data_IF_496755579553
#
_entry.id   IF_496755579553
#
_cell.length_a   1.000
_cell.length_b   1.000
_cell.length_c   1.000
_cell.angle_alpha   90.00
_cell.angle_beta   90.00
_cell.angle_gamma   90.00
#
_symmetry.space_group_name_H-M   'P 1'
#
loop_
_entity.id
_entity.type
_entity.pdbx_description
1 polymer ?
#
# COMPACT_ATOMS: atom_id res chain seq x y z
N UNK A 1 11.50 19.06 -19.44
CA UNK A 1 11.57 19.24 -18.41
C UNK A 1 13.12 19.31 -17.75
N UNK A 2 12.88 20.44 -16.82
CA UNK A 2 14.35 20.35 -16.47
C UNK A 2 15.46 19.37 -15.82
N UNK A 3 16.09 19.01 -16.50
CA UNK A 3 17.18 17.91 -15.68
C UNK A 3 17.17 18.47 -14.43
N UNK A 4 16.33 17.67 -13.81
CA UNK A 4 17.19 17.63 -12.20
C UNK A 4 18.38 16.58 -11.99
N UNK A 5 19.25 16.61 -12.41
CA UNK A 5 20.05 15.54 -11.87
C UNK A 5 20.42 15.28 -10.20
N UNK A 6 20.24 14.38 -9.24
CA UNK A 6 20.43 14.53 -8.56
C UNK A 6 21.76 13.55 -7.98
N UNK A 7 22.67 14.17 -6.93
CA UNK A 7 23.52 13.44 -6.95
C UNK A 7 23.92 12.49 -5.51
N UNK A 8 22.34 11.81 -5.31
CA UNK A 8 22.35 10.67 -4.58
C UNK A 8 21.42 9.06 -5.08
N UNK A 9 21.11 8.58 -5.21
CA UNK A 9 20.15 7.41 -5.57
C UNK A 9 18.72 7.74 -4.87
N UNK A 10 17.58 7.50 -5.91
CA UNK A 10 16.50 7.77 -5.62
C UNK A 10 15.97 6.43 -5.64
N UNK A 11 14.85 6.10 -4.66
CA UNK A 11 14.36 4.66 -4.41
C UNK A 11 12.99 4.95 -4.34
N UNK A 12 12.05 4.89 -4.69
CA UNK A 12 10.43 4.44 -4.65
C UNK A 12 9.85 3.78 -3.91
N UNK A 13 9.44 4.44 -3.06
CA UNK A 13 8.41 3.29 -2.31
C UNK A 13 6.75 2.86 -2.66
N UNK A 14 6.75 3.86 -3.60
CA UNK A 14 5.41 3.70 -3.56
C UNK A 14 5.21 3.67 -5.33
N UNK A 15 5.09 2.25 -5.92
CA UNK A 15 5.13 2.09 -7.62
C UNK A 15 4.45 1.20 -7.76
N UNK A 16 3.34 1.08 -9.04
CA UNK A 16 2.58 -0.54 -8.98
C UNK A 16 2.86 -1.13 -10.45
N UNK A 17 2.17 -2.57 -10.22
CA UNK A 17 2.02 -3.23 -11.48
C UNK A 17 1.13 -3.49 -11.88
N UNK A 18 0.48 -3.46 -13.27
CA UNK A 18 -1.08 -3.88 -13.18
C UNK A 18 -1.46 -5.59 -13.61
N UNK A 19 -1.80 -5.97 -12.85
CA UNK A 19 -2.16 -7.67 -12.44
C UNK A 19 -3.22 -7.90 -13.84
N UNK A 20 -2.82 -8.70 -14.60
CA UNK A 20 -3.91 -9.35 -15.81
C UNK A 20 -4.55 -10.33 -15.39
N UNK A 21 -5.75 -10.88 -15.80
CA UNK A 21 -6.31 -12.41 -15.53
C UNK A 21 -5.70 -13.27 -14.78
N UNK A 22 -4.32 -13.33 -15.78
CA UNK A 22 -3.82 -14.86 -15.17
C UNK A 22 -3.36 -14.88 -13.68
N UNK A 23 -2.72 -13.23 -13.14
CA UNK A 23 -2.44 -13.26 -12.04
C UNK A 23 -3.47 -13.95 -11.13
N UNK A 24 -4.57 -13.72 -10.83
CA UNK A 24 -5.45 -14.33 -10.48
C UNK A 24 -6.11 -15.79 -10.86
N UNK A 25 -5.95 -16.24 -12.01
CA UNK A 25 -6.77 -17.32 -12.45
C UNK A 25 -5.45 -18.68 -12.71
N UNK A 26 -4.20 -18.12 -13.06
CA UNK A 26 -3.31 -19.08 -13.66
C UNK A 26 -2.63 -20.21 -12.53
N UNK A 27 -2.43 -19.90 -11.21
CA UNK A 27 -2.30 -20.69 -10.45
C UNK A 27 -3.29 -21.25 -9.30
N UNK A 28 -4.82 -20.87 -9.57
CA UNK A 28 -5.60 -21.26 -8.71
C UNK A 28 -5.73 -23.24 -8.45
N UNK A 29 -5.70 -23.51 -7.57
CA UNK A 29 -5.97 -25.48 -7.62
C UNK A 29 -7.05 -25.64 -8.61
N UNK A 30 -7.16 -26.95 -8.99
CA UNK A 30 -8.26 -27.11 -10.49
C UNK A 30 -9.80 -26.64 -9.43
N UNK A 31 -10.17 -26.89 -8.50
CA UNK A 31 -11.62 -27.08 -7.66
C UNK A 31 -11.82 -25.69 -7.48
N UNK A 32 -10.83 -25.05 -7.52
CA UNK A 32 -11.06 -23.30 -7.04
C UNK A 32 -11.35 -22.41 -8.35
N UNK A 33 -10.62 -23.05 -9.92
CA UNK A 33 -11.16 -22.36 -11.05
C UNK A 33 -12.61 -21.47 -10.86
N UNK A 34 -12.75 -20.75 -11.38
CA UNK A 34 -13.61 -20.27 -11.31
C UNK A 34 -14.55 -19.35 -10.61
N UNK A 35 -13.35 -19.42 -9.04
CA UNK A 35 -13.47 -18.03 -7.99
C UNK A 35 -13.15 -16.98 -8.43
N UNK A 36 -12.32 -17.21 -9.09
CA UNK A 36 -12.11 -15.66 -9.95
C UNK A 36 -12.32 -15.71 -11.50
N UNK A 37 -13.43 -14.57 -11.73
CA UNK A 37 -13.79 -14.46 -13.25
C UNK A 37 -13.93 -13.67 -13.57
N UNK A 38 -13.08 -13.47 -15.36
CA UNK A 38 -13.59 -12.48 -16.20
C UNK A 38 -14.57 -12.26 -16.32
N UNK A 39 -15.67 -11.37 -16.54
CA UNK A 39 -17.14 -11.50 -17.51
C UNK A 39 -17.44 -10.43 -18.29
N UNK A 40 -18.19 -10.35 -19.34
CA UNK A 40 -18.73 -9.81 -19.92
C UNK A 40 -19.70 -8.77 -19.32
N UNK A 41 -20.23 -7.56 -18.89
CA UNK A 41 -21.42 -7.09 -18.65
C UNK A 41 -21.85 -5.54 -19.68
N UNK A 42 -22.12 -5.57 -19.87
CA UNK A 42 -22.54 -4.54 -20.98
C UNK A 42 -21.58 -4.02 -22.13
N UNK A 43 -20.56 -5.03 -22.60
CA UNK A 43 -19.97 -4.74 -23.20
C UNK A 43 -18.38 -4.08 -22.50
N UNK A 44 -18.42 -4.18 -21.26
CA UNK A 44 -16.94 -4.04 -20.50
C UNK A 44 -17.14 -5.37 -19.93
N UNK A 45 -15.56 -5.21 -19.49
CA UNK A 45 -15.07 -6.86 -18.59
C UNK A 45 -15.07 -5.91 -17.43
N UNK A 46 -15.37 -7.36 -16.44
CA UNK A 46 -15.65 -7.09 -14.97
C UNK A 46 -14.69 -8.04 -14.52
N UNK A 47 -14.51 -8.07 -13.50
CA UNK A 47 -14.39 -9.01 -12.43
C UNK A 47 -14.97 -9.49 -11.80
N UNK A 48 -15.32 -11.02 -10.71
CA UNK A 48 -16.15 -11.78 -10.24
C UNK A 48 -15.62 -12.59 -9.50
N UNK A 49 -15.67 -12.27 -8.13
CA UNK A 49 -15.69 -13.44 -7.42
C UNK A 49 -16.40 -13.62 -6.62
N UNK A 50 -16.13 -15.07 -6.23
CA UNK A 50 -17.69 -16.38 -5.85
C UNK A 50 -18.93 -16.07 -6.93
N UNK A 51 -18.83 -15.67 -8.07
CA UNK A 51 -19.91 -15.12 -8.99
C UNK A 51 -20.55 -13.39 -8.43
N UNK A 52 -19.85 -13.02 -7.70
CA UNK A 52 -20.15 -11.66 -7.26
C UNK A 52 -19.30 -10.79 -8.26
N UNK A 53 -19.79 -9.59 -9.17
CA UNK A 53 -19.32 -8.94 -9.90
C UNK A 53 -18.81 -7.54 -8.70
N UNK A 54 -17.45 -7.14 -9.06
CA UNK A 54 -16.98 -6.14 -8.15
C UNK A 54 -16.80 -4.67 -9.43
N UNK A 55 -17.62 -3.72 -8.49
CA UNK A 55 -16.95 -2.38 -9.64
C UNK A 55 -15.91 -1.31 -8.68
N UNK A 56 -15.20 -2.52 -8.12
CA UNK A 56 -13.82 -1.89 -7.45
C UNK A 56 -12.94 -0.82 -8.43
N UNK A 57 -12.83 -1.71 -9.52
CA UNK A 57 -11.74 -0.74 -10.47
C UNK A 57 -12.97 -1.25 -11.79
N UNK A 58 -12.90 -0.01 -12.35
CA UNK A 58 -13.94 0.24 -13.74
C UNK A 58 -12.67 -0.81 -14.85
N UNK A 59 -11.84 -0.72 -15.25
CA UNK A 59 -11.37 -1.59 -15.94
C UNK A 59 -10.47 -2.56 -15.28
N UNK A 60 -10.50 -3.94 -15.23
CA UNK A 60 -9.53 -4.70 -14.18
C UNK A 60 -8.77 -5.36 -15.60
N UNK A 61 -8.60 -4.91 -16.24
CA UNK A 61 -7.67 -5.71 -17.59
C UNK A 61 -6.53 -5.13 -17.58
N UNK A 62 -6.73 -3.67 -17.30
CA UNK A 62 -5.54 -2.78 -17.29
C UNK A 62 -5.08 -2.22 -18.85
N UNK A 63 -5.41 -2.84 -19.63
CA UNK A 63 -5.33 -2.35 -21.19
C UNK A 63 -5.54 -1.19 -21.68
N UNK A 64 -6.05 -0.31 -21.00
CA UNK A 64 -6.60 0.91 -21.24
C UNK A 64 -6.45 1.56 -19.88
N UNK A 65 -5.93 2.60 -19.25
CA UNK A 65 -5.76 3.24 -18.68
C UNK A 65 -5.77 4.96 -18.88
N UNK A 66 -5.73 5.50 -17.38
CA UNK A 66 -5.39 6.69 -17.10
C UNK A 66 -4.24 7.12 -17.68
N UNK A 67 -3.41 8.28 -17.94
CA UNK A 67 -2.24 8.73 -17.67
C UNK A 67 -1.58 8.96 -16.53
N UNK A 68 -0.31 8.19 -16.09
CA UNK A 68 0.19 8.95 -14.24
C UNK A 68 0.25 10.15 -14.50
N UNK A 69 0.09 10.59 -12.96
CA UNK A 69 -0.22 11.88 -12.72
C UNK A 69 -1.54 12.87 -13.41
N UNK A 70 -2.45 12.33 -14.16
CA UNK A 70 -4.03 12.79 -14.43
C UNK A 70 -4.35 13.91 -13.80
N UNK A 71 -3.83 13.35 -12.49
CA UNK A 71 -5.05 13.70 -11.19
C UNK A 71 -3.80 14.92 -10.00
N UNK A 72 -2.70 14.76 -10.56
CA UNK A 72 -1.81 15.70 -9.98
C UNK A 72 -2.02 17.13 -9.65
N UNK A 73 -2.40 17.57 -10.66
CA UNK A 73 -3.14 19.04 -10.37
C UNK A 73 -4.25 19.48 -9.97
N UNK A 74 -5.36 18.53 -9.65
CA UNK A 74 -6.13 18.20 -9.26
C UNK A 74 -5.94 18.06 -7.69
N UNK A 75 -5.15 17.21 -6.93
CA UNK A 75 -5.06 17.35 -5.65
C UNK A 75 -3.90 18.36 -5.17
N UNK A 76 -2.72 18.84 -6.10
CA UNK A 76 -2.05 19.72 -5.29
C UNK A 76 -2.78 21.22 -5.49
N UNK A 77 -4.25 21.29 -6.63
CA UNK A 77 -4.57 22.83 -6.44
C UNK A 77 -5.95 22.91 -6.36
N UNK A 78 -6.67 21.35 -6.08
CA UNK A 78 -7.97 21.71 -6.01
C UNK A 78 -9.00 21.54 -7.25
N UNK A 79 -10.36 22.10 -7.18
CA UNK A 79 -11.03 22.00 -8.75
C UNK A 79 -11.63 23.19 -8.75
N UNK A 80 -11.13 24.23 -8.90
CA UNK A 80 -11.61 25.73 -9.03
C UNK A 80 -12.83 25.72 -9.97
N UNK A 81 -12.39 25.25 -11.25
CA UNK A 81 -13.48 25.31 -12.97
C UNK A 81 -14.56 24.20 -12.66
N UNK A 82 -14.76 23.33 -11.55
CA UNK A 82 -15.45 22.48 -11.36
C UNK A 82 -15.49 21.30 -12.59
N UNK A 83 -14.52 20.89 -12.99
CA UNK A 83 -14.37 20.14 -13.71
C UNK A 83 -14.82 18.32 -13.34
N UNK A 84 -15.19 17.90 -13.96
CA UNK A 84 -15.94 16.46 -14.22
C UNK A 84 -14.50 15.30 -13.58
N UNK A 85 -14.97 14.39 -13.13
CA UNK A 85 -13.18 13.60 -13.41
C UNK A 85 -13.33 13.14 -14.29
N UNK A 86 -13.96 13.02 -15.38
CA UNK A 86 -13.83 12.42 -16.85
C UNK A 86 -12.58 13.50 -17.79
N UNK A 87 -12.92 14.95 -17.43
CA UNK A 87 -11.83 16.14 -17.37
C UNK A 87 -11.02 16.09 -17.16
N UNK A 88 -10.77 15.78 -15.96
CA UNK A 88 -9.55 15.46 -15.07
C UNK A 88 -8.84 14.11 -15.47
N UNK A 89 -9.50 13.29 -15.67
CA UNK A 89 -8.46 12.00 -16.16
C UNK A 89 -8.15 12.24 -17.74
N UNK A 90 -9.00 13.10 -18.35
CA UNK A 90 -7.81 13.51 -19.95
C UNK A 90 -8.40 12.04 -20.31
N UNK A 91 -8.08 12.04 -21.65
CA UNK A 91 -7.77 11.43 -22.88
C UNK A 91 -7.16 9.98 -22.25
N UNK A 92 -7.55 8.52 -22.33
CA UNK A 92 -6.79 7.41 -21.91
C UNK A 92 -5.69 7.07 -22.62
N UNK A 93 -4.47 6.14 -22.40
CA UNK A 93 -3.30 5.71 -23.15
C UNK A 93 -3.84 3.93 -22.44
N UNK A 94 -3.19 3.68 -23.50
CA UNK A 94 -2.78 1.90 -23.81
C UNK A 94 -1.88 1.56 -22.95
N UNK A 95 -1.97 0.70 -21.66
CA UNK A 95 -1.08 0.37 -21.33
C UNK A 95 0.34 -0.02 -21.73
N UNK A 96 1.78 0.85 -21.24
CA UNK A 96 2.89 -0.26 -22.56
C UNK A 96 3.12 -1.61 -21.28
N UNK A 97 3.95 -1.90 -21.84
CA UNK A 97 4.57 -3.57 -21.78
C UNK A 97 5.14 -3.25 -20.12
N UNK A 98 5.95 -2.22 -20.06
CA UNK A 98 6.42 -1.80 -18.46
C UNK A 98 5.53 -1.48 -17.20
N UNK A 99 4.32 -2.17 -17.38
CA UNK A 99 3.27 -2.25 -16.40
C UNK A 99 3.01 -3.01 -16.51
N UNK A 100 3.38 -4.12 -16.92
CA UNK A 100 3.07 -5.88 -16.49
C UNK A 100 4.40 -6.79 -16.05
N UNK A 101 5.45 -6.15 -16.47
CA UNK A 101 6.70 -6.97 -16.64
C UNK A 101 8.30 -6.27 -16.36
N UNK A 102 9.20 -7.13 -15.89
CA UNK A 102 10.19 -6.46 -14.94
C UNK A 102 11.03 -5.75 -16.12
N UNK A 103 11.57 -6.55 -17.11
CA UNK A 103 12.09 -6.01 -18.12
C UNK A 103 12.38 -4.63 -18.99
N UNK A 104 10.84 -4.29 -19.64
CA UNK A 104 10.78 -2.96 -19.63
C UNK A 104 10.58 -1.97 -19.10
N UNK A 105 10.34 -2.73 -17.45
CA UNK A 105 9.79 -1.38 -16.51
C UNK A 105 11.37 -0.77 -15.87
N UNK A 106 12.34 -1.85 -16.39
CA UNK A 106 13.48 -1.42 -15.72
C UNK A 106 13.82 -0.28 -16.59
N UNK A 107 14.16 -0.59 -17.91
CA UNK A 107 14.26 1.05 -18.80
C UNK A 107 13.53 2.05 -18.70
N UNK A 108 12.05 1.77 -18.19
CA UNK A 108 11.48 3.36 -17.69
C UNK A 108 11.65 4.01 -16.37
N UNK A 109 11.97 2.85 -15.74
CA UNK A 109 12.61 3.62 -14.11
C UNK A 109 14.26 4.74 -14.20
N UNK A 110 14.87 3.88 -15.63
CA UNK A 110 15.86 4.78 -16.06
C UNK A 110 15.25 5.82 -16.45
N UNK A 111 14.40 5.74 -17.47
CA UNK A 111 13.68 7.33 -18.28
C UNK A 111 13.14 8.13 -16.99
N UNK A 112 13.06 7.44 -15.99
CA UNK A 112 12.19 8.17 -14.99
C UNK A 112 12.70 8.59 -13.84
N UNK A 113 14.17 8.12 -13.76
CA UNK A 113 15.38 8.87 -12.95
C UNK A 113 15.28 7.83 -11.29
N UNK A 114 14.28 6.94 -11.62
CA UNK A 114 14.72 6.19 -10.11
C UNK A 114 15.48 5.03 -10.01
N UNK A 115 16.44 4.53 -9.30
CA UNK A 115 17.61 4.00 -9.35
C UNK A 115 16.71 2.32 -8.66
N UNK A 116 15.91 2.37 -7.45
CA UNK A 116 14.94 1.47 -7.18
C UNK A 116 13.52 1.28 -6.76
N UNK A 117 12.78 0.38 -6.42
CA UNK A 117 11.60 0.45 -6.37
C UNK A 117 10.48 -0.52 -5.26
N UNK A 118 10.22 -0.51 -4.33
CA UNK A 118 8.97 -0.96 -4.57
C UNK A 118 8.14 -1.26 -5.31
N UNK A 119 7.26 -2.05 -5.42
CA UNK A 119 6.44 -2.68 -6.67
C UNK A 119 4.91 -3.31 -6.33
N UNK A 120 4.02 -2.51 -5.90
CA UNK A 120 2.64 -2.81 -4.83
C UNK A 120 1.73 -3.53 -6.41
N UNK A 121 1.38 -4.47 -6.07
CA UNK A 121 0.29 -5.24 -6.54
C UNK A 121 -1.47 -3.80 -6.56
N UNK A 122 -1.40 -3.67 -7.47
CA UNK A 122 -2.64 -2.62 -7.53
C UNK A 122 -4.34 -3.28 -7.07
N UNK A 123 -4.67 -4.44 -8.00
CA UNK A 123 -6.17 -4.69 -7.77
C UNK A 123 -6.39 -6.13 -6.52
N UNK A 124 -5.18 -6.62 -6.13
CA UNK A 124 -5.05 -7.38 -5.26
C UNK A 124 -5.54 -7.05 -3.80
N UNK A 125 -5.92 -5.86 -3.16
CA UNK A 125 -6.60 -5.42 -2.24
C UNK A 125 -7.63 -5.17 -2.20
N UNK A 126 -8.62 -6.28 -3.30
CA UNK A 126 -9.38 -6.75 -3.52
C UNK A 126 -9.98 -7.62 -2.86
N UNK A 127 -9.05 -8.85 -2.50
CA UNK A 127 -9.33 -10.02 -2.54
C UNK A 127 -9.83 -10.31 -1.20
N UNK A 128 -8.62 -9.72 -0.06
CA UNK A 128 -8.93 -10.02 0.92
C UNK A 128 -10.50 -9.71 1.98
N UNK A 129 -10.66 -8.56 0.93
CA UNK A 129 -12.12 -7.95 1.91
C UNK A 129 -12.89 -8.78 1.58
N UNK A 130 -12.54 -8.94 0.03
CA UNK A 130 -14.08 -9.78 -0.53
C UNK A 130 -14.25 -11.41 -0.35
N UNK A 131 -12.82 -11.99 0.22
CA UNK A 131 -13.20 -13.09 0.54
C UNK A 131 -13.14 -13.08 2.32
N UNK A 132 -13.21 -12.64 2.83
CA UNK A 132 -13.03 -12.24 4.45
C UNK A 132 -13.77 -13.09 4.91
N UNK A 133 -14.80 -13.95 4.76
CA UNK A 133 -15.62 -14.68 5.34
C UNK A 133 -15.14 -16.38 5.09
N UNK A 134 -14.63 -16.67 4.46
CA UNK A 134 -13.35 -17.60 4.13
C UNK A 134 -12.14 -17.43 4.09
N UNK A 135 -11.34 -17.79 5.40
CA UNK A 135 -10.17 -17.87 5.41
C UNK A 135 -9.28 -18.96 4.90
N UNK A 136 -9.70 -19.98 4.29
CA UNK A 136 -9.08 -21.06 3.97
C UNK A 136 -8.98 -20.44 2.43
N UNK A 137 -10.33 -20.08 1.61
CA UNK A 137 -9.99 -19.33 0.45
C UNK A 137 -9.42 -18.46 -0.11
N UNK A 138 -9.44 -17.35 1.11
CA UNK A 138 -8.46 -16.25 0.86
C UNK A 138 -7.12 -16.53 0.72
N UNK A 139 -6.44 -17.38 2.02
CA UNK A 139 -4.85 -17.77 1.88
C UNK A 139 -4.79 -18.85 0.59
N UNK A 140 -5.54 -19.44 0.01
CA UNK A 140 -5.21 -19.96 -1.66
C UNK A 140 -4.85 -19.24 -2.24
N UNK A 141 -5.78 -18.08 -2.88
CA UNK A 141 -5.78 -16.98 -3.59
C UNK A 141 -4.79 -15.91 -3.47
N UNK A 142 -4.49 -15.89 -2.41
CA UNK A 142 -3.28 -15.31 -1.90
C UNK A 142 -2.23 -15.84 -2.22
N UNK A 143 -1.49 -17.55 -2.30
CA UNK A 143 -1.27 -17.71 -2.71
C UNK A 143 -0.64 -17.76 -4.11
N UNK A 144 -1.78 -18.23 -4.80
CA UNK A 144 -1.98 -18.17 -6.48
C UNK A 144 -1.32 -16.97 -6.77
N UNK A 145 -2.04 -15.49 -6.45
CA UNK A 145 -1.38 -14.09 -6.79
C UNK A 145 -0.14 -14.49 -6.50
N UNK A 146 0.79 -14.44 -5.51
CA UNK A 146 2.08 -14.56 -5.33
C UNK A 146 3.13 -15.33 -5.99
N UNK A 147 2.41 -17.21 -6.34
CA UNK A 147 3.12 -17.68 -7.62
C UNK A 147 3.04 -16.59 -8.77
N UNK A 148 2.05 -16.52 -9.22
CA UNK A 148 2.12 -15.46 -10.53
C UNK A 148 3.17 -14.21 -9.97
N UNK A 149 3.05 -13.43 -9.32
CA UNK A 149 4.21 -12.12 -9.14
C UNK A 149 5.34 -12.94 -9.56
N UNK A 150 5.81 -13.74 -8.31
CA UNK A 150 7.14 -14.70 -8.40
C UNK A 150 7.50 -14.79 -10.01
N UNK A 151 6.69 -15.91 -10.59
CA UNK A 151 7.17 -16.05 -11.92
C UNK A 151 7.05 -14.98 -13.04
N UNK A 152 6.62 -13.84 -12.61
CA UNK A 152 6.55 -12.82 -13.56
C UNK A 152 7.37 -11.59 -13.50
N UNK A 153 7.55 -11.18 -12.08
CA UNK A 153 8.36 -10.16 -11.82
C UNK A 153 9.26 -10.49 -10.58
N UNK A 154 9.34 -11.80 -10.20
CA UNK A 154 10.45 -12.52 -9.01
C UNK A 154 10.21 -11.43 -8.26
N UNK A 155 10.43 -11.62 -7.02
CA UNK A 155 10.51 -10.31 -5.63
C UNK A 155 11.64 -9.95 -5.19
N UNK A 156 12.67 -10.06 -6.58
CA UNK A 156 14.19 -9.14 -6.34
C UNK A 156 14.70 -9.32 -7.81
N UNK A 157 13.90 -8.25 -8.86
CA UNK A 157 14.58 -8.50 -9.91
C UNK A 157 16.05 -6.92 -10.04
N UNK A 158 17.25 -7.88 -10.45
CA UNK A 158 18.50 -6.84 -10.94
C UNK A 158 18.52 -6.26 -9.25
N UNK A 159 18.18 -6.42 -8.03
CA UNK A 159 18.51 -5.17 -6.67
C UNK A 159 18.02 -4.26 -7.16
N UNK A 160 16.80 -3.95 -7.83
CA UNK A 160 16.30 -2.69 -8.33
C UNK A 160 14.75 -2.89 -7.73
N UNK A 161 13.97 -3.78 -8.36
CA UNK A 161 12.24 -4.30 -8.80
C UNK A 161 12.37 -5.17 -7.35
N UNK A 162 11.22 -4.23 -6.51
CA UNK A 162 11.46 -5.31 -5.40
C UNK A 162 9.79 -5.46 -5.02
N UNK A 163 9.45 -6.69 -5.95
CA UNK A 163 7.70 -6.71 -5.94
C UNK A 163 7.56 -7.13 -4.57
N UNK A 164 6.22 -6.75 -3.88
CA UNK A 164 5.60 -7.34 -2.72
C UNK A 164 4.60 -7.83 -2.65
N UNK A 165 4.90 -8.93 -1.91
CA UNK A 165 4.28 -10.41 -1.81
C UNK A 165 2.70 -9.68 -1.04
N UNK A 166 1.79 -10.54 -1.08
CA UNK A 166 0.68 -10.19 -0.03
C UNK A 166 1.50 -11.64 0.90
N UNK A 167 0.41 -11.11 2.35
CA UNK A 167 0.81 -11.98 3.81
C UNK A 167 -0.64 -11.74 3.95
N UNK A 168 -1.61 -12.28 4.23
CA UNK A 168 -2.89 -12.91 5.04
C UNK A 168 -3.03 -13.32 6.06
N UNK A 169 -3.46 -12.63 7.43
CA UNK A 169 -3.27 -13.56 8.41
C UNK A 169 -4.20 -14.25 8.70
N UNK A 170 -5.71 -14.75 8.42
CA UNK A 170 -6.26 -15.07 9.25
C UNK A 170 -6.13 -16.64 9.60
N UNK A 171 -5.51 -17.23 9.21
CA UNK A 171 -5.14 -18.55 9.61
C UNK A 171 -3.87 -17.74 9.93
N UNK A 172 -2.87 -18.30 11.35
CA UNK A 172 -1.59 -17.49 11.53
C UNK A 172 -0.34 -18.88 10.92
N UNK A 173 -0.41 -19.84 10.83
CA UNK A 173 0.19 -21.02 10.87
C UNK A 173 0.64 -20.73 9.74
N UNK A 174 -1.01 -20.77 8.34
CA UNK A 174 -0.39 -20.10 6.90
C UNK A 174 0.03 -19.20 6.43
N UNK A 175 -0.17 -18.28 7.10
CA UNK A 175 0.32 -16.77 6.60
C UNK A 175 2.13 -17.12 7.34
N UNK A 176 2.67 -18.22 8.34
CA UNK A 176 3.55 -18.34 8.15
C UNK A 176 4.19 -19.19 7.07
N UNK A 177 3.87 -19.73 6.84
CA UNK A 177 3.91 -20.96 5.34
C UNK A 177 3.88 -19.94 4.26
N UNK A 178 3.31 -19.00 3.88
CA UNK A 178 3.46 -18.05 3.15
C UNK A 178 4.78 -17.13 3.32
N UNK A 179 4.95 -17.04 4.38
CA UNK A 179 5.69 -16.02 5.00
C UNK A 179 7.12 -16.73 4.33
N UNK A 180 7.42 -17.75 5.06
CA UNK A 180 8.64 -18.58 4.59
C UNK A 180 9.05 -18.66 2.75
N UNK A 181 7.74 -19.28 2.47
CA UNK A 181 7.61 -18.72 0.74
C UNK A 181 8.41 -18.37 0.30
N UNK A 182 7.59 -17.21 0.48
CA UNK A 182 8.26 -15.31 -0.29
C UNK A 182 9.68 -15.38 0.22
N UNK A 183 10.07 -15.77 1.32
CA UNK A 183 11.65 -14.94 1.71
C UNK A 183 12.43 -16.37 1.29
N UNK A 184 12.28 -17.17 1.14
CA UNK A 184 12.82 -17.95 0.24
C UNK A 184 13.57 -17.89 -1.03
N UNK A 185 12.56 -17.27 -1.77
CA UNK A 185 12.57 -16.73 -2.92
C UNK A 185 12.95 -15.03 -3.16
N UNK A 186 13.44 -14.60 -2.05
CA UNK A 186 14.41 -13.53 -1.79
C UNK A 186 13.35 -11.88 -1.56
N UNK A 187 11.61 -12.10 -1.19
CA UNK A 187 11.16 -11.20 -1.12
C UNK A 187 12.12 -10.22 0.35
N UNK A 188 11.90 -8.73 0.09
CA UNK A 188 12.71 -7.97 0.80
C UNK A 188 11.91 -6.93 1.99
N UNK A 189 10.70 -7.05 1.45
CA UNK A 189 9.30 -6.49 1.60
C UNK A 189 8.04 -7.82 1.90
N UNK A 190 7.53 -7.60 2.44
CA UNK A 190 5.67 -8.12 2.62
C UNK A 190 4.45 -7.14 2.86
N UNK A 191 3.62 -7.20 1.94
CA UNK A 191 2.46 -6.38 2.04
C UNK A 191 1.35 -7.20 3.00
N UNK A 192 1.21 -6.63 4.08
CA UNK A 192 -0.03 -6.66 5.37
C UNK A 192 -1.00 -5.72 5.13
N UNK A 193 -2.36 -6.07 5.24
CA UNK A 193 -3.33 -5.06 5.08
C UNK A 193 -3.69 -4.46 6.49
N UNK A 194 -3.67 -2.70 6.13
CA UNK A 194 -3.93 -2.05 7.39
C UNK A 194 -5.40 -2.29 8.31
N UNK A 195 -5.68 -3.54 8.42
CA UNK A 195 -7.56 -3.62 8.84
C UNK A 195 -6.99 -4.45 9.73
N UNK A 196 -8.35 -5.06 10.38
CA UNK A 196 -8.43 -5.68 11.67
C UNK A 196 -8.32 -7.16 10.91
N UNK A 197 -7.84 -8.47 11.18
CA UNK A 197 -7.73 -9.55 11.11
C UNK A 197 -9.00 -10.16 11.09
N UNK A 198 -10.16 -10.63 9.54
CA UNK A 198 -10.89 -11.42 9.86
C UNK A 198 -10.80 -12.96 10.16
N UNK A 199 -11.62 -13.84 10.67
CA UNK A 199 -11.94 -14.92 10.99
C UNK A 199 -12.77 -15.72 10.96
N UNK A 200 -12.76 -17.13 11.61
CA UNK A 200 -13.96 -18.08 12.03
C UNK A 200 -14.62 -17.38 13.27
N UNK A 201 -15.51 -16.44 13.06
CA UNK A 201 -16.76 -16.04 13.30
C UNK A 201 -16.24 -14.82 14.25
N UNK A 202 -15.07 -14.21 14.16
CA UNK A 202 -14.62 -12.64 14.64
C UNK A 202 -13.78 -12.43 14.03
N UNK A 203 -13.54 -11.13 13.87
CA UNK A 203 -12.83 -10.18 13.44
C UNK A 203 -11.90 -9.64 14.87
N UNK A 204 -10.30 -9.86 14.78
CA UNK A 204 -9.43 -8.66 15.59
C UNK A 204 -8.07 -8.35 15.36
N UNK A 205 -7.72 -7.45 16.06
CA UNK A 205 -6.60 -6.92 15.63
C UNK A 205 -5.57 -7.77 15.08
N UNK A 206 -4.44 -7.44 14.18
CA UNK A 206 -2.91 -7.91 14.26
C UNK A 206 -2.44 -7.88 15.19
N UNK A 207 -2.60 -6.79 15.81
CA UNK A 207 -1.22 -6.87 17.08
C UNK A 207 -1.36 -7.34 18.21
N UNK A 208 -2.51 -8.18 18.07
CA UNK A 208 -2.82 -9.48 19.51
C UNK A 208 -1.45 -10.19 19.91
N UNK A 209 -1.47 -10.90 21.01
CA UNK A 209 0.11 -11.83 20.83
C UNK A 209 -0.63 -13.01 20.44
N UNK A 210 -2.18 -13.56 19.76
CA UNK A 210 -2.06 -14.82 19.36
C UNK A 210 -1.45 -14.93 17.72
N UNK A 211 -0.83 -13.23 17.43
CA UNK A 211 -0.25 -13.07 16.06
C UNK A 211 1.41 -13.19 16.06
N UNK A 212 1.62 -13.42 17.28
CA UNK A 212 3.10 -13.11 17.82
C UNK A 212 4.40 -14.17 17.01
N UNK A 213 3.28 -15.73 17.08
CA UNK A 213 4.36 -16.10 16.23
C UNK A 213 4.41 -15.94 14.46
N UNK A 214 3.94 -15.30 13.98
CA UNK A 214 4.17 -14.60 12.85
C UNK A 214 4.94 -13.30 12.92
N UNK A 215 4.72 -12.77 13.84
CA UNK A 215 5.52 -11.46 14.03
C UNK A 215 7.19 -11.67 14.20
N UNK A 216 7.17 -12.93 14.70
CA UNK A 216 8.37 -13.49 15.10
C UNK A 216 9.18 -14.04 14.10
N UNK A 217 8.80 -14.43 13.16
CA UNK A 217 9.10 -15.19 12.10
C UNK A 217 9.50 -13.72 11.18
N UNK A 218 8.26 -12.69 10.82
CA UNK A 218 9.00 -11.32 10.30
C UNK A 218 10.43 -10.64 11.09
N UNK A 219 10.75 -10.62 11.66
CA UNK A 219 11.93 -10.13 12.62
C UNK A 219 13.10 -11.15 12.30
N UNK A 220 13.00 -12.50 12.51
CA UNK A 220 13.89 -13.68 12.39
C UNK A 220 14.70 -13.60 10.77
N UNK A 221 13.39 -13.21 10.13
CA UNK A 221 13.56 -12.93 8.55
C UNK A 221 14.24 -11.59 7.82
N UNK A 222 13.97 -10.84 9.31
CA UNK A 222 15.06 -9.33 8.98
C UNK A 222 13.95 -9.09 7.50
N UNK A 223 12.91 -8.99 7.49
CA UNK A 223 12.18 -8.54 6.36
C UNK A 223 11.00 -7.31 6.48
N UNK A 224 11.04 -6.26 5.60
CA UNK A 224 10.31 -4.83 6.00
C UNK A 224 8.60 -5.79 5.59
N UNK A 225 7.75 -4.66 6.54
CA UNK A 225 6.10 -5.06 6.19
C UNK A 225 6.09 -3.09 5.56
N UNK A 226 5.02 -3.38 4.04
CA UNK A 226 4.56 -2.54 4.07
C UNK A 226 2.67 -2.36 4.39
N UNK A 227 2.22 -1.81 4.74
CA UNK A 227 0.71 -1.37 4.98
C UNK A 227 0.40 -0.40 4.00
N UNK A 228 -0.40 -0.93 2.47
CA UNK A 228 -0.61 0.33 1.32
C UNK A 228 -1.95 0.44 1.55
N UNK A 229 -2.27 1.30 0.92
CA UNK A 229 -3.73 1.02 0.93
C UNK A 229 -4.31 0.86 0.25
N UNK A 230 -5.77 0.23 1.07
CA UNK A 230 -6.35 -0.78 0.55
C UNK A 230 -8.08 -0.58 0.88
N UNK A 231 -8.98 -1.86 0.54
CA UNK A 231 -10.27 -1.44 1.46
C UNK A 231 -9.80 -2.28 2.77
N UNK A 232 -9.53 -1.37 3.49
CA UNK A 232 -9.25 -1.65 5.05
C UNK A 232 -10.78 -1.86 5.54
N UNK A 233 -11.59 -2.38 5.39
CA UNK A 233 -12.66 -2.90 5.65
C UNK A 233 -14.18 -1.60 6.27
N UNK A 234 -13.17 -0.20 5.89
CA UNK A 234 -14.04 0.70 6.30
C UNK A 234 -15.64 1.66 5.64
N UNK A 235 -15.53 0.50 3.99
CA UNK A 235 -16.92 0.42 3.39
C UNK A 235 -17.53 -0.02 4.29
N UNK A 236 -17.66 -0.95 5.48
CA UNK A 236 -18.40 -1.41 5.95
C UNK A 236 -19.19 -0.44 6.66
N UNK A 237 -18.04 0.27 7.82
CA UNK A 237 -18.43 1.52 8.09
C UNK A 237 -19.28 2.39 7.77
N UNK A 238 -18.71 3.17 6.78
CA UNK A 238 -19.28 4.28 5.51
C UNK A 238 -20.93 3.17 5.16
N UNK A 239 -21.17 2.20 4.46
CA UNK A 239 -22.39 1.93 3.82
C UNK A 239 -23.09 1.80 5.17
N UNK A 240 -23.08 1.73 6.89
CA UNK A 240 -24.05 2.00 7.63
C UNK A 240 -24.36 3.15 7.74
N UNK A 241 -23.82 4.11 7.54
CA UNK A 241 -23.63 5.76 7.75
C UNK A 241 -24.80 6.14 5.82
N UNK A 242 -24.52 5.43 5.50
CA UNK A 242 -25.06 5.70 3.84
C UNK A 242 -26.74 5.04 3.75
N UNK A 243 -27.17 3.94 4.51
CA UNK A 243 -28.08 3.12 4.61
C UNK A 243 -28.03 2.03 3.32
N UNK A 244 -26.78 1.61 3.76
CA UNK A 244 -26.42 0.72 2.06
C UNK A 244 -25.90 -0.31 2.43
N UNK A 245 -26.78 -1.40 3.34
CA UNK A 245 -25.90 -2.35 3.62
C UNK A 245 -25.50 -3.23 2.81
N UNK A 246 -24.55 -3.79 2.76
CA UNK A 246 -23.54 -4.84 2.01
C UNK A 246 -23.27 -3.85 0.83
N UNK A 247 -23.11 -3.07 0.47
CA UNK A 247 -22.28 -1.73 -0.62
C UNK A 247 -21.10 -2.09 -0.54
N UNK A 248 -20.13 -2.40 -1.35
CA UNK A 248 -19.25 -2.58 -1.96
C UNK A 248 -18.18 -1.40 -1.97
N UNK A 249 -17.51 -0.96 -1.45
CA UNK A 249 -15.89 -0.11 -1.67
C UNK A 249 -15.82 0.23 -3.08
N UNK A 250 -15.85 1.35 -3.88
CA UNK A 250 -16.08 1.53 -5.17
C UNK A 250 -15.23 3.51 -5.36
N UNK A 251 -13.50 3.16 -4.66
CA UNK A 251 -12.50 4.36 -4.90
C UNK A 251 -12.94 5.28 -6.35
N UNK A 252 -13.32 4.37 -7.27
CA UNK A 252 -13.20 5.17 -8.33
C UNK A 252 -14.94 5.24 -8.60
N UNK A 253 -15.69 5.05 -7.74
CA UNK A 253 -17.25 5.63 -7.89
C UNK A 253 -17.55 6.92 -7.85
N UNK A 254 -19.12 7.34 -8.00
CA UNK A 254 -19.52 8.65 -7.24
C UNK A 254 -19.91 8.95 -5.89
N UNK A 255 -18.82 9.08 -5.00
CA UNK A 255 -19.02 8.67 -4.05
C UNK A 255 -19.93 10.09 -3.18
N UNK A 256 -20.11 10.03 -1.93
CA UNK A 256 -20.63 11.51 -1.34
C UNK A 256 -19.61 12.21 -1.06
N UNK A 257 -20.19 13.45 -0.68
CA UNK A 257 -19.20 14.13 0.13
C UNK A 257 -18.66 14.00 1.22
N UNK A 258 -20.10 12.67 1.64
CA UNK A 258 -19.32 11.85 3.34
C UNK A 258 -18.57 11.29 3.43
N UNK A 259 -18.92 10.37 2.05
CA UNK A 259 -17.64 9.41 1.84
C UNK A 259 -16.20 9.59 1.33
N UNK A 260 -16.25 10.71 0.69
CA UNK A 260 -15.08 11.92 0.16
C UNK A 260 -14.31 12.24 1.35
N UNK A 261 -15.47 13.02 2.10
CA UNK A 261 -14.36 13.27 3.68
C UNK A 261 -13.81 12.23 4.51
N UNK A 262 -14.49 10.97 5.09
CA UNK A 262 -13.89 9.92 5.23
C UNK A 262 -12.65 9.07 4.56
N UNK A 263 -12.88 8.89 3.17
CA UNK A 263 -11.47 8.48 2.97
C UNK A 263 -10.34 9.31 2.84
N UNK A 264 -10.12 10.75 2.92
CA UNK A 264 -9.29 11.59 3.14
C UNK A 264 -8.81 11.82 4.75
N UNK A 265 -9.37 11.43 5.42
CA UNK A 265 -9.13 10.93 6.99
C UNK A 265 -8.27 9.90 7.37
N UNK A 266 -8.09 9.01 6.24
CA UNK A 266 -7.38 7.55 6.18
C UNK A 266 -7.20 6.53 7.53
N UNK A 267 -8.12 6.76 7.95
CA UNK A 267 -8.84 5.92 9.36
C UNK A 267 -8.15 4.87 9.45
N UNK A 268 -8.32 4.13 8.36
CA UNK A 268 -7.76 2.77 8.66
C UNK A 268 -6.23 2.50 9.05
N UNK A 269 -5.57 3.03 8.08
CA UNK A 269 -3.89 3.19 9.01
C UNK A 269 -3.84 3.80 10.40
N UNK A 270 -5.10 4.97 10.73
CA UNK A 270 -4.16 5.41 12.25
C UNK A 270 -5.46 4.16 13.03
N UNK A 271 -5.84 3.54 12.71
CA UNK A 271 -6.48 2.56 13.59
C UNK A 271 -5.56 1.19 13.71
N UNK A 272 -4.99 1.56 12.82
CA UNK A 272 -3.97 -0.02 12.35
C UNK A 272 -2.53 0.36 13.42
N UNK A 273 -2.03 2.00 13.21
CA UNK A 273 -0.86 2.27 13.57
C UNK A 273 -1.30 2.23 15.23
N UNK A 274 -2.65 2.97 15.92
CA UNK A 274 -2.86 2.86 16.85
C UNK A 274 -2.90 1.31 17.62
N UNK A 275 -3.85 0.64 17.26
CA UNK A 275 -3.63 -1.18 17.20
C UNK A 275 -2.32 -1.06 17.64
N UNK A 276 -1.17 -1.04 16.59
CA UNK A 276 0.03 -1.87 16.63
C UNK A 276 0.48 -0.94 18.00
N UNK A 277 0.64 -0.24 18.15
CA UNK A 277 1.35 1.07 20.01
C UNK A 277 0.46 0.54 20.50
N UNK A 278 -0.90 0.55 20.67
CA UNK A 278 -1.04 0.24 22.25
C UNK A 278 -1.87 -1.04 22.59
N UNK A 279 -1.53 -1.98 21.78
CA UNK A 279 -1.28 -3.64 22.30
C UNK A 279 -0.02 -3.88 21.75
N UNK A 280 0.84 -2.96 22.18
CA UNK A 280 2.34 -3.25 22.53
C UNK A 280 2.94 -4.52 20.90
N UNK A 281 2.56 -4.14 19.93
CA UNK A 281 3.33 -4.86 19.19
C UNK A 281 4.54 -4.42 18.92
N UNK A 282 4.83 -3.07 18.85
CA UNK A 282 6.02 -2.54 18.78
C UNK A 282 7.16 -2.79 19.97
N UNK A 283 6.72 -2.64 21.16
CA UNK A 283 7.33 -3.10 21.83
C UNK A 283 7.35 -4.69 22.51
N UNK A 284 6.76 -5.51 22.24
CA UNK A 284 7.48 -6.72 21.53
C UNK A 284 8.42 -7.30 20.44
N UNK A 285 8.51 -5.93 19.75
CA UNK A 285 8.89 -6.43 18.39
C UNK A 285 10.07 -5.73 18.34
N UNK A 286 10.97 -4.88 18.84
CA UNK A 286 11.54 -3.32 18.50
C UNK A 286 12.13 -3.39 17.36
N UNK A 287 12.58 -4.23 16.62
CA UNK A 287 13.34 -4.36 15.35
C UNK A 287 12.34 -4.48 14.20
N UNK A 288 10.88 -4.53 13.92
CA UNK A 288 9.98 -4.57 13.25
C UNK A 288 9.89 -3.27 12.52
N UNK A 289 10.12 -3.51 11.18
CA UNK A 289 9.67 -1.97 10.19
C UNK A 289 8.35 -1.85 9.63
N UNK A 290 7.96 -0.95 9.69
CA UNK A 290 6.60 -1.15 9.19
C UNK A 290 6.48 0.30 8.21
N UNK A 291 5.91 0.14 7.11
CA UNK A 291 6.20 1.28 5.76
C UNK A 291 4.54 1.64 5.64
N UNK A 292 3.09 2.64 6.26
CA UNK A 292 2.16 2.88 5.94
C UNK A 292 2.79 3.60 4.46
N UNK A 293 2.30 3.09 3.45
CA UNK A 293 2.31 3.11 2.16
C UNK A 293 0.93 3.86 1.37
N UNK A 294 0.90 4.89 0.78
CA UNK A 294 -0.03 5.57 -0.23
C UNK A 294 -1.28 5.94 1.01
N UNK A 295 -1.39 5.63 2.19
CA UNK A 295 -1.81 6.18 3.50
C UNK A 295 -1.98 7.85 3.56
N UNK A 296 -0.97 8.92 3.32
CA UNK A 296 -1.08 10.13 3.56
C UNK A 296 -0.25 10.34 4.72
N UNK A 297 -0.62 11.84 5.40
CA UNK A 297 -0.34 11.86 6.90
C UNK A 297 -0.85 12.59 7.92
N UNK A 298 -2.14 12.80 7.20
CA UNK A 298 -3.82 13.60 7.55
C UNK A 298 -3.63 12.73 9.59
N UNK A 299 -3.16 11.50 9.51
CA UNK A 299 -3.51 10.75 10.78
C UNK A 299 -1.94 11.02 11.21
N UNK A 300 -1.11 11.31 10.97
CA UNK A 300 -0.17 11.22 12.41
C UNK A 300 0.12 11.69 12.86
N UNK A 301 -0.38 13.04 12.77
CA UNK A 301 -0.44 14.03 14.17
C UNK A 301 -1.36 14.06 15.35
N UNK A 302 -2.80 13.61 15.00
CA UNK A 302 -3.88 13.16 15.25
C UNK A 302 -3.39 12.26 16.57
N UNK A 303 -2.94 11.20 15.85
CA UNK A 303 -2.07 9.59 16.13
C UNK A 303 -1.89 10.37 17.49
N UNK A 304 -0.82 10.69 17.30
CA UNK A 304 0.79 11.14 17.84
C UNK A 304 -0.09 11.92 19.16
N UNK A 305 -0.97 13.18 19.02
CA UNK A 305 -1.07 13.75 20.33
C UNK A 305 -2.16 12.77 20.60
N UNK A 306 -2.81 12.26 20.44
CA UNK A 306 -3.84 11.16 21.32
C UNK A 306 -2.83 10.15 22.16
N UNK A 307 -1.71 9.90 21.08
CA UNK A 307 -1.01 8.92 22.20
C UNK A 307 -0.13 9.70 22.89
N UNK A 308 0.10 10.77 23.24
CA UNK A 308 0.69 11.47 24.04
C UNK A 308 0.16 12.07 25.57
N UNK A 309 -1.03 12.34 24.99
CA UNK A 309 -2.55 12.52 25.66
C UNK A 309 -2.61 11.58 26.78
N UNK A 310 -2.67 10.62 26.53
CA UNK A 310 -3.30 9.14 26.95
C UNK A 310 -1.71 8.40 28.47
N UNK A 311 -0.37 8.69 27.21
CA UNK A 311 0.16 8.59 28.53
C UNK A 311 0.63 9.55 29.37
N UNK A 312 0.34 10.58 29.25
CA UNK A 312 0.38 11.24 30.27
C UNK A 312 -0.58 11.25 31.72
N UNK A 313 -2.04 10.90 31.00
CA UNK A 313 -2.74 10.60 31.92
C UNK A 313 -2.81 8.87 32.65
N UNK A 314 -2.20 8.45 32.20
CA UNK A 314 -2.01 6.78 31.75
C UNK A 314 -0.71 6.16 31.84
N UNK A 315 0.10 6.26 32.23
CA UNK A 315 1.51 5.68 31.53
C UNK A 315 1.71 4.48 31.94
N UNK A 316 0.82 3.85 33.02
CA UNK A 316 1.14 2.51 33.18
C UNK A 316 -0.03 1.47 32.30
N UNK A 317 -0.50 1.84 31.49
CA UNK A 317 -0.77 1.61 30.31
C UNK A 317 0.10 0.67 29.34
N UNK A 318 1.19 1.36 28.89
CA UNK A 318 2.00 1.50 28.24
C UNK A 318 3.36 1.22 28.87
N UNK A 319 4.45 0.22 28.47
CA UNK A 319 5.74 -0.44 28.98
C UNK A 319 6.75 0.47 28.30
N UNK A 320 6.42 1.50 27.69
CA UNK A 320 7.41 2.13 26.96
C UNK A 320 6.67 3.31 26.71
N UNK A 321 7.17 4.84 25.83
CA UNK A 321 6.91 5.77 25.71
C UNK A 321 6.29 5.73 23.84
N UNK A 322 5.29 5.48 23.87
CA UNK A 322 4.60 5.09 22.57
C UNK A 322 4.36 5.79 21.36
N UNK A 323 5.39 7.35 21.85
CA UNK A 323 5.72 7.89 20.58
C UNK A 323 7.03 7.87 20.56
N UNK A 324 7.97 7.14 21.30
CA UNK A 324 9.24 6.79 20.73
C UNK A 324 9.25 5.47 20.24
N UNK A 325 7.98 4.99 20.45
CA UNK A 325 7.60 3.45 20.06
C UNK A 325 7.60 3.70 18.76
N UNK A 326 6.71 4.28 18.07
CA UNK A 326 6.40 4.65 16.89
C UNK A 326 6.99 5.54 16.37
N UNK A 327 7.83 6.01 16.78
CA UNK A 327 9.22 6.99 15.83
C UNK A 327 10.05 5.46 14.77
N UNK A 328 10.24 4.67 16.04
CA UNK A 328 11.24 3.34 15.99
C UNK A 328 10.77 2.64 14.85
N UNK A 329 9.73 2.56 14.98
CA UNK A 329 9.60 1.49 13.98
C UNK A 329 8.43 2.00 12.72
N UNK A 330 7.79 3.16 12.41
CA UNK A 330 7.36 3.58 11.48
C UNK A 330 8.01 4.55 10.56
N UNK A 331 8.02 4.36 9.46
CA UNK A 331 8.48 5.19 8.17
C UNK A 331 6.94 5.37 7.35
N UNK A 332 6.50 6.81 7.27
CA UNK A 332 5.88 7.23 6.57
C UNK A 332 5.76 7.61 5.42
N UNK A 333 4.83 7.48 4.50
CA UNK A 333 4.89 8.22 2.98
C UNK A 333 3.76 9.11 3.11
N UNK A 334 4.58 10.89 3.13
CA UNK A 334 3.16 11.80 2.42
C UNK A 334 2.96 11.60 0.55
N UNK A 335 1.88 12.02 0.73
CA UNK A 335 1.54 11.85 -0.83
C UNK A 335 2.40 13.38 -1.27
N UNK A 336 2.26 13.90 -2.71
CA UNK A 336 2.99 14.90 -3.45
C UNK A 336 2.28 16.11 -2.96
N UNK A 337 0.95 16.16 -2.92
CA UNK A 337 0.29 17.32 -2.16
C UNK A 337 0.66 17.72 -0.64
N UNK A 338 1.24 16.81 0.48
CA UNK A 338 1.38 17.12 1.98
C UNK A 338 2.48 17.79 2.15
N UNK A 339 2.47 17.97 2.85
CA UNK A 339 3.89 19.04 3.62
C UNK A 339 5.06 17.73 3.90
N UNK A 340 5.76 17.25 3.39
CA UNK A 340 6.95 16.02 3.92
C UNK A 340 7.66 16.92 5.07
N UNK A 341 8.08 18.32 4.89
CA UNK A 341 9.00 19.00 5.36
C UNK A 341 8.49 18.95 7.07
N UNK A 342 6.63 19.26 6.88
CA UNK A 342 6.05 19.26 8.46
C UNK A 342 6.04 18.61 8.76
N UNK A 343 6.16 16.94 8.13
CA UNK A 343 5.88 15.75 8.59
C UNK A 343 7.19 15.36 9.06
N UNK A 344 8.31 15.32 8.57
CA UNK A 344 10.13 15.20 8.98
C UNK A 344 10.18 16.26 10.39
N UNK A 345 9.72 17.15 10.81
CA UNK A 345 9.65 17.95 12.07
C UNK A 345 9.07 17.37 13.08
N UNK A 346 8.15 16.22 12.66
CA UNK A 346 7.21 15.71 13.53
C UNK A 346 7.63 14.09 13.77
N UNK A 347 8.23 13.65 12.85
CA UNK A 347 8.49 12.29 12.91
C UNK A 347 10.18 11.95 12.93
N UNK A 348 11.33 12.87 12.47
CA UNK A 348 12.23 12.78 11.83
C UNK A 348 12.41 12.36 10.57
N UNK A 349 13.30 13.02 9.80
CA UNK A 349 13.42 13.01 8.26
C UNK A 349 13.78 11.52 8.11
N UNK A 350 14.37 10.63 9.07
CA UNK A 350 14.94 9.48 8.68
C UNK A 350 13.81 8.69 8.95
N UNK A 351 12.45 9.13 8.87
CA UNK A 351 11.47 8.13 8.64
C UNK A 351 10.00 8.72 7.46
N UNK A 352 10.69 9.67 6.82
CA UNK A 352 9.80 9.96 6.14
C UNK A 352 10.45 9.08 4.75
N UNK A 353 9.45 8.83 3.59
CA UNK A 353 9.49 7.79 2.16
C UNK A 353 9.51 8.98 1.33
N UNK A 354 10.05 8.66 -0.01
CA UNK A 354 9.35 9.32 -1.26
C UNK A 354 8.85 7.94 -1.56
N UNK A 355 7.52 8.28 -2.31
CA UNK A 355 6.88 7.38 -2.96
C UNK A 355 6.06 8.25 -4.15
N UNK A 356 6.38 7.54 -5.43
CA UNK A 356 5.40 8.51 -6.80
C UNK A 356 3.89 8.21 -6.80
N UNK A 357 3.56 7.04 -6.48
CA UNK A 357 2.40 6.22 -6.73
C UNK A 357 2.65 5.59 -8.54
N UNK A 358 3.23 5.69 -9.31
CA UNK A 358 3.92 5.34 -10.60
C UNK A 358 3.26 4.18 -10.66
N UNK A 359 2.06 3.69 -12.22
CA UNK A 359 1.86 4.72 -12.89
C UNK A 359 0.20 5.16 -12.60
N UNK A 360 -0.11 5.45 -11.61
CA UNK A 360 -1.63 5.46 -11.22
C UNK A 360 -1.94 7.30 -11.32
N UNK A 361 -3.01 7.49 -12.11
CA UNK A 361 -3.44 8.83 -12.52
C UNK A 361 -3.26 10.04 -11.26
N UNK A 362 -3.38 9.66 -9.81
CA UNK A 362 -3.24 10.10 -8.19
C UNK A 362 -2.09 10.55 -8.50
N UNK A 363 -0.96 9.94 -8.81
CA UNK A 363 0.93 10.10 -8.40
C UNK A 363 1.23 10.75 -9.62
N UNK A 364 2.51 11.03 -9.22
CA UNK A 364 3.50 11.84 -10.10
C UNK A 364 3.83 11.12 -11.60
N UNK A 365 3.60 12.30 -12.29
CA UNK A 365 4.16 11.97 -13.99
C UNK A 365 5.30 11.81 -14.09
N UNK A 366 6.53 12.41 -13.25
CA UNK A 366 7.66 12.94 -13.13
C UNK A 366 8.03 12.86 -11.91
N UNK A 367 8.23 11.40 -11.64
CA UNK A 367 8.57 10.98 -9.83
C UNK A 367 9.99 12.05 -9.41
N UNK A 368 10.92 12.37 -10.11
CA UNK A 368 11.62 12.62 -9.52
C UNK A 368 11.35 14.55 -8.46
N UNK A 369 10.37 14.84 -9.47
CA UNK A 369 9.65 16.50 -9.32
C UNK A 369 9.60 16.44 -7.71
N UNK A 370 9.54 15.35 -7.50
CA UNK A 370 8.57 15.41 -5.38
C UNK A 370 9.99 16.42 -4.53
N UNK A 371 11.62 15.98 -5.13
CA UNK A 371 12.31 16.80 -4.50
C UNK A 371 12.33 18.37 -4.71
N UNK A 372 10.91 18.69 -5.32
CA UNK A 372 10.63 20.63 -5.44
C UNK A 372 9.70 20.63 -3.51
N UNK A 373 9.22 19.07 -3.32
CA UNK A 373 8.51 19.54 -1.90
C UNK A 373 9.21 19.55 -0.72
N UNK A 374 10.87 19.42 -0.84
CA UNK A 374 11.23 19.19 0.42
C UNK A 374 12.83 20.35 0.50
N UNK A 375 11.78 21.36 -0.61
CA UNK A 375 12.86 22.82 -0.37
C UNK A 375 13.02 23.20 1.72
N UNK A 376 14.01 24.01 1.72
CA UNK A 376 14.59 24.22 2.63
C UNK A 376 15.36 23.37 3.35
N UNK A 377 15.34 21.72 3.18
CA UNK A 377 16.02 20.96 3.79
C UNK A 377 16.81 21.20 3.16
N UNK A 378 17.89 19.81 4.98
CA UNK A 378 19.03 19.74 4.37
C UNK A 378 19.63 19.07 2.74
N UNK A 379 20.65 19.06 2.27
CA UNK A 379 20.91 17.84 1.62
C UNK A 379 21.15 16.67 1.97
N UNK A 380 21.44 16.31 3.38
CA UNK A 380 21.59 14.98 3.04
C UNK A 380 20.12 14.61 3.57
N UNK A 381 19.10 15.22 4.45
CA UNK A 381 17.73 14.89 4.48
C UNK A 381 16.93 15.02 3.59
N UNK A 382 17.35 15.30 2.32
CA UNK A 382 16.53 15.28 1.09
C UNK A 382 17.17 13.87 0.41
N UNK A 383 18.27 13.56 0.56
CA UNK A 383 18.79 12.48 -0.02
C UNK A 383 18.23 10.78 1.02
N UNK A 384 18.19 11.36 2.13
CA UNK A 384 18.06 10.33 2.99
C UNK A 384 16.17 9.93 2.48
N UNK A 385 15.28 11.19 2.40
CA UNK A 385 13.96 10.57 2.09
C UNK A 385 13.73 10.68 0.71
N UNK A 386 14.56 10.97 -0.30
CA UNK A 386 14.52 10.60 -1.79
C UNK A 386 14.80 9.04 -2.05
N UNK A 387 15.41 8.28 -1.09
CA UNK A 387 16.18 7.05 -1.32
C UNK A 387 16.72 6.57 -0.30
N UNK A 388 17.65 6.98 0.79
CA UNK A 388 18.62 6.96 1.52
C UNK A 388 17.72 6.12 2.80
N UNK A 389 16.52 6.41 3.34
CA UNK A 389 15.63 5.91 4.22
C UNK A 389 15.09 4.52 3.72
N UNK A 390 14.84 4.40 2.32
CA UNK A 390 13.95 3.30 1.83
C UNK A 390 15.30 1.83 1.76
N UNK A 391 16.47 2.48 1.15
CA UNK A 391 17.42 1.40 1.29
C UNK A 391 17.90 1.13 2.55
N UNK A 392 17.62 1.61 3.54
CA UNK A 392 18.13 1.24 5.42
C UNK A 392 17.23 0.42 5.62
N UNK A 393 15.86 0.75 5.07
CA UNK A 393 14.35 -0.41 5.41
C UNK A 393 14.63 -1.18 4.89
N UNK A 394 14.87 -1.55 3.67
CA UNK A 394 14.90 -2.80 3.23
C UNK A 394 16.68 -3.61 2.82
N UNK A 395 17.61 -2.98 3.79
CA UNK A 395 18.79 -3.43 3.69
C UNK A 395 19.03 -3.94 2.36
N UNK A 396 19.26 -2.49 1.32
CA UNK A 396 19.89 -2.69 0.36
C UNK A 396 20.94 -1.58 -0.24
N UNK A 397 21.84 -1.83 -1.46
CA UNK A 397 22.87 -0.83 -0.99
C UNK A 397 22.12 0.45 -1.97
N UNK A 398 23.05 1.71 -0.78
CA UNK A 398 22.60 3.08 -1.05
C UNK A 398 23.58 3.07 -2.22
#
# INVERSE_FOLDING_TARGET
>A
MPDVTLDFPVNDADNHMYEPEAAFTRYLPDQWKGLVKYVQVNGRTKIALRNVISDYIPNPTFEVVARPGAQEDYFAKGNPEGKTRREIMGEPMRSPDAYFSPEPRIKLLDELGIDATLMWPTLASLLEERLSDDPEVTHIVIHALNQWMHETWTFNYEGRIFATPVITLPVVEKAIEELEWVVERGAKVILVRPAPVPGYGRVRSFALPEFDPFWEKVVEADIAVGMHSSDDGQSKYLNTWEGRPGGEFTPFGNPSAFEELLRHEHRGIFDAMASAVCHGLFTRFPSLRVMPIENGTNWVRPLLGSLAKEYEHQPHLFEEDPIEVFKRNVWVHPFHEEDPVGLAEIVGADRVLFGSDYPHPEGLADPVSYVNQLQGMSHDDIAKIMGGNLADVLKIAS
#
